data_IF_444094724834
#
_entry.id   IF_444094724834
#
_cell.length_a   1.000
_cell.length_b   1.000
_cell.length_c   1.000
_cell.angle_alpha   90.00
_cell.angle_beta   90.00
_cell.angle_gamma   90.00
#
_symmetry.space_group_name_H-M   'P 1'
#
loop_
_entity.id
_entity.type
_entity.pdbx_description
1 polymer ?
#
# COMPACT_ATOMS: atom_id res chain seq x y z
N UNK A 1 -1.04 -19.06 -0.55
CA UNK A 1 -1.93 -19.94 1.23
C UNK A 1 -3.38 -18.92 1.08
N UNK A 2 -4.28 -19.77 1.90
CA UNK A 2 -5.44 -19.74 1.29
C UNK A 2 -5.68 -17.94 2.15
N UNK A 3 -7.09 -17.70 1.47
CA UNK A 3 -7.32 -16.07 2.23
C UNK A 3 -8.95 -16.71 2.87
N UNK A 4 -8.48 -16.32 4.29
CA UNK A 4 -9.41 -16.85 5.72
C UNK A 4 -9.58 -15.83 6.31
N UNK A 5 -10.70 -14.31 5.80
CA UNK A 5 -10.59 -13.38 6.29
C UNK A 5 -11.10 -13.52 7.66
N UNK A 6 -10.61 -12.88 8.81
CA UNK A 6 -11.13 -12.43 10.59
C UNK A 6 -10.99 -10.65 10.67
N UNK A 7 -11.42 -10.83 11.49
CA UNK A 7 -11.36 -9.95 12.42
C UNK A 7 -10.19 -10.07 13.34
N UNK A 8 -9.72 -8.96 13.39
CA UNK A 8 -8.25 -8.36 13.94
C UNK A 8 -8.16 -8.60 15.52
N UNK A 9 -7.84 -9.72 16.37
CA UNK A 9 -8.13 -10.24 17.80
C UNK A 9 -7.60 -9.28 18.42
N UNK A 10 -6.43 -8.32 18.05
CA UNK A 10 -5.47 -7.98 18.91
C UNK A 10 -6.50 -5.88 18.83
N UNK A 11 -7.39 -5.77 18.27
CA UNK A 11 -8.20 -4.87 18.40
C UNK A 11 -9.47 -4.61 19.05
N UNK A 12 -10.27 -3.76 19.59
CA UNK A 12 -11.32 -4.22 19.93
C UNK A 12 -11.90 -3.71 19.11
N UNK A 13 -13.27 -4.93 19.07
CA UNK A 13 -14.42 -5.21 18.06
C UNK A 13 -15.09 -3.83 17.31
N UNK A 14 -14.93 -2.91 18.14
CA UNK A 14 -15.55 -1.39 17.47
C UNK A 14 -14.52 -0.43 16.69
N UNK A 15 -13.06 -1.11 16.32
CA UNK A 15 -12.64 -0.48 16.40
C UNK A 15 -11.43 -0.66 14.94
N UNK A 16 -12.08 -2.30 14.56
CA UNK A 16 -11.60 -2.60 12.98
C UNK A 16 -13.41 -3.64 13.03
N UNK A 17 -13.08 -3.85 11.39
CA UNK A 17 -14.44 -4.68 10.47
C UNK A 17 -14.23 -6.24 11.15
N UNK A 18 -15.62 -6.51 10.74
CA UNK A 18 -15.77 -7.94 11.35
C UNK A 18 -16.13 -8.33 9.32
N UNK A 19 -16.12 -9.46 9.33
CA UNK A 19 -16.23 -10.17 7.77
C UNK A 19 -17.27 -10.06 6.91
N UNK A 20 -18.14 -9.75 8.00
CA UNK A 20 -19.61 -9.53 7.78
C UNK A 20 -20.05 -8.01 6.91
N UNK A 21 -18.63 -6.85 7.79
CA UNK A 21 -18.99 -5.49 6.95
C UNK A 21 -18.85 -5.70 5.23
N UNK A 22 -18.44 -6.69 4.88
CA UNK A 22 -17.84 -6.24 3.57
C UNK A 22 -18.98 -7.63 2.72
N UNK A 23 -20.19 -7.90 3.36
CA UNK A 23 -20.66 -8.49 2.45
C UNK A 23 -21.77 -7.08 1.28
N UNK A 24 -21.76 -7.95 0.52
CA UNK A 24 -22.59 -7.35 -0.61
C UNK A 24 -21.56 -6.11 -1.62
N UNK A 25 -20.18 -5.82 -0.68
CA UNK A 25 -19.33 -4.87 -1.29
C UNK A 25 -18.64 -5.02 -2.82
N UNK A 26 -18.65 -6.12 -2.55
CA UNK A 26 -18.45 -6.54 -4.45
C UNK A 26 -19.29 -6.22 -5.18
N UNK A 27 -20.68 -6.47 -5.33
CA UNK A 27 -21.41 -6.80 -6.35
C UNK A 27 -21.76 -5.39 -6.53
N UNK A 28 -22.11 -4.72 -5.64
CA UNK A 28 -22.18 -3.21 -5.29
C UNK A 28 -21.51 -2.14 -5.87
N UNK A 29 -20.17 -2.39 -4.95
CA UNK A 29 -19.14 -0.93 -5.82
C UNK A 29 -17.68 -1.77 -6.37
N UNK A 30 -17.97 -3.30 -7.47
CA UNK A 30 -17.06 -3.80 -7.31
C UNK A 30 -15.54 -3.13 -6.96
N UNK A 31 -15.49 -3.51 -5.05
CA UNK A 31 -14.16 -3.49 -4.58
C UNK A 31 -13.61 -5.17 -4.26
N UNK A 32 -12.80 -5.45 -3.87
CA UNK A 32 -12.15 -6.33 -3.76
C UNK A 32 -12.01 -6.12 -1.91
N UNK A 33 -11.49 -7.21 -1.32
CA UNK A 33 -10.68 -7.25 -0.16
C UNK A 33 -9.32 -6.76 -0.30
N UNK A 34 -8.86 -5.84 -0.41
CA UNK A 34 -7.65 -5.39 -1.09
C UNK A 34 -6.37 -5.30 0.45
N UNK A 35 -5.55 -6.27 0.17
CA UNK A 35 -4.19 -6.36 1.09
C UNK A 35 -3.56 -5.02 0.94
N UNK A 36 -3.15 -4.82 2.44
CA UNK A 36 -2.06 -3.31 2.70
C UNK A 36 -0.58 -4.10 2.33
N UNK A 37 -0.46 -4.64 3.43
CA UNK A 37 0.64 -6.04 3.64
C UNK A 37 0.19 -7.06 2.89
N UNK A 38 1.57 -7.15 1.33
CA UNK A 38 0.86 -8.21 0.63
C UNK A 38 0.90 -9.24 1.24
N UNK A 39 -0.06 -10.71 0.54
CA UNK A 39 -0.38 -12.14 1.44
C UNK A 39 1.10 -12.99 0.10
N UNK A 40 1.56 -12.57 -0.83
CA UNK A 40 2.17 -13.41 -1.59
C UNK A 40 3.77 -13.11 -1.63
N UNK A 41 4.11 -11.50 -1.01
CA UNK A 41 5.26 -11.38 -0.57
C UNK A 41 5.55 -11.80 1.24
N UNK A 42 4.81 -11.69 2.05
CA UNK A 42 5.35 -11.80 3.37
C UNK A 42 4.45 -13.47 4.02
N UNK A 43 3.70 -14.01 2.94
CA UNK A 43 3.56 -15.21 3.80
C UNK A 43 4.18 -16.64 3.72
N UNK A 44 5.84 -16.53 4.10
CA UNK A 44 6.18 -17.05 4.57
C UNK A 44 6.58 -16.87 6.32
N UNK A 45 6.01 -16.08 6.21
CA UNK A 45 6.62 -15.57 8.28
C UNK A 45 5.25 -16.91 9.40
N UNK A 46 5.71 -17.16 10.66
CA UNK A 46 5.23 -17.93 11.05
C UNK A 46 3.35 -17.40 11.34
N UNK A 47 3.36 -16.22 11.49
CA UNK A 47 1.62 -15.59 11.92
C UNK A 47 1.23 -15.37 10.75
N UNK A 48 1.97 -15.25 9.59
CA UNK A 48 0.97 -15.38 8.23
C UNK A 48 -0.40 -15.36 8.02
N UNK A 49 -1.07 -16.08 8.87
CA UNK A 49 -2.55 -15.97 9.07
C UNK A 49 -3.41 -14.34 9.47
N UNK A 50 -2.30 -13.63 9.88
CA UNK A 50 -2.57 -12.08 10.49
C UNK A 50 -2.49 -11.08 9.09
N UNK A 51 -2.13 -11.72 7.77
CA UNK A 51 -2.38 -11.09 6.67
C UNK A 51 -3.47 -10.96 6.05
N UNK A 52 -4.74 -11.82 6.64
CA UNK A 52 -5.99 -12.04 6.37
C UNK A 52 -6.92 -11.43 7.37
N UNK A 53 -6.20 -10.67 8.57
CA UNK A 53 -6.82 -9.59 9.36
C UNK A 53 -7.31 -8.67 8.47
N UNK A 54 -8.97 -8.25 9.18
CA UNK A 54 -9.21 -7.19 8.44
C UNK A 54 -8.54 -5.53 8.66
N UNK A 55 -7.55 -5.74 9.81
CA UNK A 55 -6.91 -4.32 9.83
C UNK A 55 -5.87 -4.43 9.30
N UNK A 56 -5.87 -4.97 8.17
CA UNK A 56 -4.66 -5.71 7.02
C UNK A 56 -5.53 -5.09 5.18
N UNK A 57 -7.07 -5.06 5.63
CA UNK A 57 -7.94 -5.09 4.52
C UNK A 57 -8.61 -3.94 4.23
N UNK A 58 -8.64 -3.23 3.63
CA UNK A 58 -9.61 -2.24 2.72
C UNK A 58 -10.30 -2.66 1.63
N UNK A 59 -11.72 -1.91 1.45
CA UNK A 59 -11.94 -2.21 -0.04
C UNK A 59 -11.16 -1.24 -0.40
N UNK A 60 -11.02 -2.47 -1.71
CA UNK A 60 -10.15 -1.69 -2.94
C UNK A 60 -10.55 -2.10 -4.44
N UNK A 61 -10.87 -1.19 -5.05
CA UNK A 61 -11.85 -1.34 -6.55
C UNK A 61 -11.11 -2.07 -7.00
N UNK A 62 -11.78 -3.83 -7.85
CA UNK A 62 -11.14 -4.69 -8.28
C UNK A 62 -9.94 -4.37 -9.56
N UNK A 63 -10.46 -3.38 -10.01
CA UNK A 63 -9.29 -2.86 -11.32
C UNK A 63 -8.20 -2.38 -10.65
N UNK A 64 -7.94 -1.58 -9.42
CA UNK A 64 -6.98 -1.56 -8.81
C UNK A 64 -5.90 -2.48 -8.46
N UNK A 65 -7.18 -3.16 -7.97
CA UNK A 65 -6.47 -4.42 -6.78
C UNK A 65 -5.95 -5.22 -7.56
N UNK A 66 -6.40 -5.82 -8.94
CA UNK A 66 -5.90 -7.07 -9.52
C UNK A 66 -5.41 -6.20 -11.35
N UNK A 67 -5.08 -4.97 -11.05
CA UNK A 67 -4.00 -3.94 -11.95
C UNK A 67 -2.84 -3.84 -11.52
N UNK A 68 -2.90 -2.20 -11.47
CA UNK A 68 -1.59 -1.87 -11.36
C UNK A 68 -0.94 -1.71 -9.94
N UNK A 69 -1.99 -2.13 -9.17
CA UNK A 69 -1.53 -2.51 -7.58
C UNK A 69 -0.95 -3.87 -7.36
N UNK A 70 -1.19 -4.80 -8.19
CA UNK A 70 -0.61 -6.26 -8.29
C UNK A 70 0.54 -5.75 -9.16
N UNK A 71 0.60 -5.41 -9.93
CA UNK A 71 1.56 -5.50 -10.83
C UNK A 71 2.65 -4.56 -9.91
N UNK A 72 2.46 -3.18 -9.54
CA UNK A 72 3.61 -2.78 -8.10
C UNK A 72 4.41 -3.73 -7.27
N UNK A 73 3.14 -4.82 -6.93
CA UNK A 73 3.37 -5.56 -5.68
C UNK A 73 4.26 -7.12 -6.36
N UNK A 74 4.02 -7.39 -7.19
CA UNK A 74 4.90 -8.51 -7.90
C UNK A 74 6.36 -8.02 -8.55
N UNK A 75 6.48 -6.38 -8.92
CA UNK A 75 8.31 -6.10 -9.01
C UNK A 75 8.82 -5.44 -7.96
N UNK A 76 7.88 -5.52 -6.67
CA UNK A 76 8.08 -5.31 -5.52
C UNK A 76 9.02 -6.80 -4.92
N UNK A 77 8.30 -7.52 -5.20
CA UNK A 77 8.64 -9.06 -4.88
C UNK A 77 9.57 -9.60 -5.52
N UNK A 78 9.89 -9.34 -6.65
CA UNK A 78 11.06 -9.88 -7.52
C UNK A 78 11.96 -9.23 -7.31
N UNK A 79 12.12 -7.80 -7.13
CA UNK A 79 12.94 -7.00 -6.57
C UNK A 79 13.68 -7.49 -5.20
N UNK A 80 12.88 -8.06 -4.62
CA UNK A 80 13.29 -8.73 -2.94
C UNK A 80 14.26 -9.91 -3.34
N UNK A 81 14.13 -10.09 -4.51
CA UNK A 81 14.73 -11.75 -4.65
C UNK A 81 16.12 -11.50 -5.18
N UNK A 82 16.01 -9.99 -5.69
CA UNK A 82 17.67 -10.03 -6.36
C UNK A 82 18.85 -10.08 -5.64
N UNK A 83 19.74 -10.53 -6.04
CA UNK A 83 20.84 -11.03 -5.25
C UNK A 83 21.73 -9.65 -4.74
N UNK A 84 21.67 -8.63 -5.55
CA UNK A 84 22.68 -8.07 -4.77
C UNK A 84 21.48 -6.94 -3.39
N UNK A 85 20.25 -7.37 -3.28
CA UNK A 85 18.99 -7.19 -2.61
C UNK A 85 18.89 -7.71 -1.25
N UNK A 86 19.75 -6.95 -0.32
CA UNK A 86 19.32 -8.12 0.95
C UNK A 86 17.96 -7.91 1.94
N UNK A 87 17.61 -6.98 1.90
CA UNK A 87 16.32 -6.41 2.32
C UNK A 87 15.10 -5.58 1.24
N UNK A 88 14.13 -5.71 1.67
CA UNK A 88 12.72 -4.22 1.16
C UNK A 88 12.21 -3.90 2.19
N UNK A 89 12.37 -2.55 2.75
CA UNK A 89 11.27 -2.19 3.58
C UNK A 89 10.21 -1.18 2.75
N UNK A 90 8.92 -1.39 3.73
CA UNK A 90 8.13 -0.84 2.53
C UNK A 90 7.08 -0.48 3.81
N UNK A 91 6.70 0.91 3.47
CA UNK A 91 5.38 1.38 4.03
C UNK A 91 4.18 1.71 2.94
N UNK A 92 2.84 1.63 3.65
CA UNK A 92 1.91 1.68 2.74
C UNK A 92 0.59 2.26 3.61
N UNK A 93 -0.22 2.79 2.29
CA UNK A 93 -1.71 2.86 3.94
C UNK A 93 -2.48 3.59 2.26
N UNK A 94 -4.04 3.92 3.18
CA UNK A 94 -5.21 4.47 1.90
C UNK A 94 -4.96 5.67 2.05
N UNK A 95 -5.79 6.63 1.32
CA UNK A 95 -5.70 8.41 1.17
C UNK A 95 -7.50 8.39 1.22
N UNK A 96 -7.27 9.12 1.93
CA UNK A 96 -8.95 9.97 2.18
C UNK A 96 -8.98 11.28 1.88
N UNK A 97 -9.08 11.46 0.76
CA UNK A 97 -8.89 12.95 0.17
C UNK A 97 -10.12 13.71 -0.23
N UNK A 98 -11.47 12.43 -0.38
CA UNK A 98 -12.66 12.56 -0.98
C UNK A 98 -13.50 11.48 -0.53
N UNK A 99 -14.71 11.48 -0.33
CA UNK A 99 -16.09 11.00 -0.21
C UNK A 99 -16.31 10.19 -1.66
N UNK A 100 -15.91 8.86 -1.71
CA UNK A 100 -16.30 7.72 -2.92
C UNK A 100 -17.37 7.05 -2.61
N UNK A 101 -17.69 6.22 -1.11
CA UNK A 101 -18.64 5.30 -1.06
C UNK A 101 -18.33 5.31 0.25
N UNK A 102 -19.39 4.77 0.93
CA UNK A 102 -19.09 3.78 2.36
C UNK A 102 -19.51 2.40 2.30
N UNK A 103 -19.17 1.29 3.05
CA UNK A 103 -19.30 -0.13 2.90
C UNK A 103 -21.32 -0.11 2.85
N UNK A 104 -21.80 -1.17 2.34
CA UNK A 104 -23.14 -0.99 2.35
C UNK A 104 -23.72 -1.65 3.96
N UNK A 105 -23.19 -2.22 4.24
CA UNK A 105 -23.39 -3.24 5.74
C UNK A 105 -22.92 -2.09 6.72
N UNK A 106 -22.25 -1.40 6.39
CA UNK A 106 -21.62 -0.32 7.76
C UNK A 106 -21.25 0.89 7.01
N UNK A 107 -22.76 1.89 6.70
CA UNK A 107 -22.39 3.37 6.35
C UNK A 107 -21.45 4.02 6.98
N UNK A 108 -20.51 3.71 8.21
CA UNK A 108 -19.81 4.25 9.26
C UNK A 108 -18.61 4.27 8.30
N UNK A 109 -18.39 2.80 8.04
CA UNK A 109 -16.69 2.67 7.29
C UNK A 109 -16.48 3.75 5.66
N UNK A 110 -16.25 4.61 5.82
CA UNK A 110 -15.22 5.51 4.68
C UNK A 110 -14.29 4.40 3.78
N UNK A 111 -14.61 4.79 2.63
CA UNK A 111 -13.79 3.92 1.51
C UNK A 111 -12.83 4.34 1.03
N UNK A 112 -11.72 4.12 1.21
CA UNK A 112 -10.83 5.19 0.90
C UNK A 112 -10.41 5.50 -0.42
N UNK A 113 -9.72 6.82 -0.72
CA UNK A 113 -10.15 7.42 -1.96
C UNK A 113 -8.95 6.59 -3.27
N UNK A 114 -7.99 6.46 -2.51
CA UNK A 114 -6.45 5.64 -3.29
C UNK A 114 -5.35 4.98 -2.18
N UNK A 115 -4.52 5.20 -2.91
CA UNK A 115 -3.53 3.96 -1.90
C UNK A 115 -2.35 4.62 -2.20
N UNK A 116 -1.13 4.68 -1.26
CA UNK A 116 0.60 5.08 -1.63
C UNK A 116 1.18 3.91 -1.21
N UNK A 117 2.51 3.62 -1.84
CA UNK A 117 3.67 2.71 -0.80
C UNK A 117 4.86 3.31 -1.53
N UNK A 118 5.37 3.61 -0.19
CA UNK A 118 6.61 3.71 -0.20
C UNK A 118 7.70 2.84 0.25
N UNK A 119 9.06 2.66 -0.24
CA UNK A 119 9.88 1.68 -0.33
C UNK A 119 10.94 2.07 -0.41
N UNK A 120 12.33 1.42 0.13
CA UNK A 120 13.44 1.19 0.09
C UNK A 120 14.28 0.18 -0.05
N UNK A 121 15.30 -0.30 -0.31
CA UNK A 121 16.35 -1.51 0.19
C UNK A 121 17.77 -0.95 0.40
N UNK A 122 17.92 -2.12 1.28
CA UNK A 122 19.26 -1.63 2.05
C UNK A 122 19.14 -1.13 3.75
N UNK A 123 20.13 -0.08 4.17
CA UNK A 123 19.88 0.23 5.58
C UNK A 123 18.92 1.40 5.49
N UNK A 124 19.01 2.31 4.76
CA UNK A 124 18.29 3.57 4.60
C UNK A 124 18.13 4.11 3.42
N UNK A 125 17.00 4.86 3.22
CA UNK A 125 16.93 5.71 2.13
C UNK A 125 18.09 6.90 1.61
N UNK A 126 18.72 6.37 0.57
CA UNK A 126 19.34 7.74 -0.29
C UNK A 126 20.12 8.43 -1.35
N UNK A 127 19.46 9.28 -1.76
CA UNK A 127 19.87 9.91 -2.82
C UNK A 127 20.95 9.45 -3.77
N UNK A 128 21.90 9.36 -3.17
CA UNK A 128 23.09 9.08 -4.13
C UNK A 128 23.80 7.28 -4.44
N UNK A 129 22.20 6.58 -3.88
CA UNK A 129 22.53 5.19 -4.15
C UNK A 129 21.22 4.90 -4.74
N UNK A 130 20.48 6.11 -4.81
CA UNK A 130 18.76 5.57 -5.73
C UNK A 130 18.11 4.85 -5.44
N UNK A 131 18.00 4.62 -3.83
CA UNK A 131 17.74 2.81 -3.45
C UNK A 131 15.74 2.79 -3.26
N UNK A 132 15.47 3.94 -3.25
CA UNK A 132 13.71 4.19 -3.12
C UNK A 132 12.96 4.48 -4.29
N UNK A 133 11.70 4.11 -3.98
CA UNK A 133 10.63 4.67 -4.47
C UNK A 133 9.13 5.33 -3.97
N UNK A 134 8.74 5.82 -4.54
CA UNK A 134 7.21 6.56 -3.79
C UNK A 134 6.14 6.17 -5.03
N UNK A 135 5.12 6.12 -4.78
CA UNK A 135 3.16 5.61 -5.53
C UNK A 135 2.14 6.01 -5.35
N UNK A 136 1.75 6.45 -5.52
CA UNK A 136 0.13 7.20 -5.38
C UNK A 136 -0.61 6.42 -6.49
N UNK A 137 -2.02 5.83 -6.23
CA UNK A 137 -3.01 5.18 -7.10
C UNK A 137 -4.29 5.37 -6.56
N UNK A 138 -5.27 6.50 -7.34
CA UNK A 138 -6.33 6.67 -7.10
C UNK A 138 -7.13 5.71 -7.30
N UNK A 139 -8.01 4.88 -6.65
CA UNK A 139 -8.94 3.89 -6.68
C UNK A 139 -9.86 3.93 -7.92
N UNK A 140 -9.59 4.82 -9.12
CA UNK A 140 -10.34 4.71 -9.77
C UNK A 140 -9.12 4.23 -11.20
N UNK A 141 -7.89 4.14 -10.44
CA UNK A 141 -7.02 3.57 -11.55
C UNK A 141 -7.28 2.26 -12.41
N UNK A 142 -7.23 2.74 -13.97
CA UNK A 142 -7.53 1.61 -14.44
C UNK A 142 -7.13 0.67 -14.62
N UNK A 143 -7.94 -0.90 -15.06
CA UNK A 143 -7.05 -2.23 -14.58
C UNK A 143 -5.85 -1.97 -15.55
N UNK A 144 -5.64 -1.67 -16.79
CA UNK A 144 -4.60 -1.76 -17.51
C UNK A 144 -3.25 -0.68 -17.52
N UNK A 145 -3.82 0.08 -16.56
CA UNK A 145 -2.70 1.14 -16.47
C UNK A 145 -1.33 0.71 -16.04
N UNK A 146 -0.01 1.24 -16.28
CA UNK A 146 1.11 1.02 -15.57
C UNK A 146 1.31 2.14 -14.62
N UNK A 147 1.53 0.96 -13.75
CA UNK A 147 2.07 1.57 -12.18
C UNK A 147 3.05 2.95 -12.48
N UNK A 148 4.18 2.59 -13.35
CA UNK A 148 5.03 3.67 -13.94
C UNK A 148 4.75 4.67 -13.71
N UNK A 149 3.29 5.08 -14.30
CA UNK A 149 2.87 6.35 -14.57
C UNK A 149 2.55 7.07 -13.07
N UNK A 150 2.68 6.45 -12.34
CA UNK A 150 1.90 6.70 -10.62
C UNK A 150 3.06 7.23 -9.60
N UNK A 151 4.72 6.99 -10.33
CA UNK A 151 5.61 7.83 -9.44
C UNK A 151 5.29 9.11 -8.83
N UNK A 152 5.47 9.48 -7.02
CA UNK A 152 5.39 10.61 -6.54
C UNK A 152 6.65 10.62 -6.07
N UNK A 153 6.72 11.96 -5.35
CA UNK A 153 7.79 12.15 -4.27
C UNK A 153 7.20 11.60 -2.85
N UNK A 154 8.27 10.90 -1.64
CA UNK A 154 7.25 10.79 -0.19
C UNK A 154 6.55 12.20 0.22
N UNK A 155 7.21 13.51 0.11
CA UNK A 155 6.47 14.62 0.57
C UNK A 155 5.12 14.47 0.05
N UNK A 156 4.65 14.38 -1.02
CA UNK A 156 3.53 14.47 -1.75
C UNK A 156 2.73 12.70 -1.11
N UNK A 157 3.07 11.92 -0.49
CA UNK A 157 2.32 11.23 0.22
C UNK A 157 2.26 11.88 1.80
N UNK A 158 2.86 12.38 2.22
CA UNK A 158 2.73 12.90 3.88
C UNK A 158 2.12 14.31 3.66
N UNK A 159 1.46 14.88 2.69
CA UNK A 159 0.96 16.11 2.63
C UNK A 159 -0.68 15.22 1.97
N UNK A 160 -0.79 14.34 1.55
CA UNK A 160 -2.19 13.77 0.84
C UNK A 160 -2.46 12.96 2.23
N UNK A 161 -1.47 12.06 2.97
CA UNK A 161 -2.32 11.12 3.80
C UNK A 161 -3.25 12.19 4.91
N UNK A 162 -3.91 11.79 6.06
CA UNK A 162 -4.64 12.17 6.84
C UNK A 162 -4.76 11.37 8.04
N UNK A 163 -4.41 11.37 9.25
CA UNK A 163 -3.90 12.28 9.55
C UNK A 163 -2.31 13.06 8.95
N UNK A 164 -1.45 14.19 9.03
CA UNK A 164 -0.41 14.16 8.36
C UNK A 164 0.49 13.40 8.89
N UNK A 165 1.54 12.47 8.22
CA UNK A 165 2.48 11.33 8.17
C UNK A 165 3.48 11.87 8.28
N UNK A 166 4.35 11.68 9.17
CA UNK A 166 5.66 11.87 8.66
C UNK A 166 6.41 10.27 8.87
N UNK A 167 6.77 10.18 7.30
CA UNK A 167 7.25 8.85 6.92
C UNK A 167 8.84 8.95 6.83
N UNK A 168 9.36 7.86 7.41
CA UNK A 168 11.22 7.62 7.66
C UNK A 168 11.44 8.61 8.95
N UNK A 169 10.57 9.09 9.78
CA UNK A 169 10.88 10.06 10.58
C UNK A 169 12.35 10.11 11.85
N UNK A 170 13.20 8.90 11.66
CA UNK A 170 14.48 8.61 12.25
C UNK A 170 15.01 9.09 11.70
N UNK A 171 14.99 9.83 10.34
CA UNK A 171 15.89 10.18 9.37
C UNK A 171 16.63 11.58 10.08
N UNK A 172 17.83 11.80 9.63
CA UNK A 172 18.47 13.14 10.17
C UNK A 172 17.57 14.09 9.10
N UNK A 173 17.66 15.77 9.40
CA UNK A 173 16.26 16.22 8.59
C UNK A 173 17.30 16.74 7.18
N UNK A 174 18.40 16.62 7.17
CA UNK A 174 19.31 16.66 5.90
C UNK A 174 19.60 15.70 4.53
N UNK A 175 19.42 14.47 5.56
CA UNK A 175 18.60 13.29 4.43
C UNK A 175 17.62 13.42 4.04
N UNK A 176 16.57 13.68 4.86
CA UNK A 176 14.96 13.58 5.03
C UNK A 176 14.53 14.61 3.34
N UNK A 177 15.24 15.88 3.81
CA UNK A 177 14.95 17.04 3.06
C UNK A 177 15.56 16.68 1.33
N UNK A 178 16.26 15.78 1.38
CA UNK A 178 16.74 15.37 0.09
C UNK A 178 16.09 14.09 -0.29
N UNK A 179 15.93 12.91 0.24
CA UNK A 179 14.95 12.14 -0.50
C UNK A 179 13.56 12.37 -0.27
N UNK A 180 13.11 12.73 0.73
CA UNK A 180 11.52 13.19 0.21
C UNK A 180 10.44 13.92 -0.33
N UNK A 181 11.78 15.09 -1.05
CA UNK A 181 11.55 15.71 -2.23
C UNK A 181 11.68 15.73 -3.50
N UNK A 182 11.86 14.31 -3.85
CA UNK A 182 12.63 14.04 -5.29
C UNK A 182 12.27 12.43 -5.29
N UNK A 183 12.19 12.40 -6.36
CA UNK A 183 11.66 10.85 -7.05
C UNK A 183 13.00 10.14 -7.06
N UNK A 184 12.80 9.22 -6.23
CA UNK A 184 14.18 7.78 -6.50
C UNK A 184 14.05 7.16 -7.27
N UNK A 185 15.11 6.83 -7.59
CA UNK A 185 15.40 5.90 -8.76
C UNK A 185 14.85 4.63 -9.03
N UNK A 186 14.72 3.73 -7.73
CA UNK A 186 14.57 2.61 -7.09
C UNK A 186 13.46 2.04 -8.27
N UNK A 187 12.69 3.11 -8.69
CA UNK A 187 11.78 2.77 -9.89
C UNK A 187 12.09 2.10 -10.91
N UNK A 188 13.27 2.62 -11.26
CA UNK A 188 14.01 2.06 -12.78
C UNK A 188 14.15 0.27 -12.35
N UNK A 189 14.84 0.45 -11.39
CA UNK A 189 15.02 -1.37 -10.80
C UNK A 189 13.37 -2.06 -10.72
N UNK A 190 12.16 -1.43 -10.80
CA UNK A 190 11.15 -1.98 -10.92
C UNK A 190 10.25 -1.99 -12.22
N UNK A 191 11.08 -1.36 -13.03
CA UNK A 191 10.87 -1.90 -14.77
C UNK A 191 10.34 -0.46 -15.11
N UNK A 192 10.04 1.23 -14.50
CA UNK A 192 9.79 2.12 -14.59
C UNK A 192 10.67 2.43 -15.38
N UNK A 193 10.60 3.82 -16.71
CA UNK A 193 11.54 4.33 -17.77
C UNK A 193 11.39 5.75 -17.73
#
# INVERSE_FOLDING_TARGET
RPRNWAQDPDLPPSDTLAPSAYKNAHTLLKVDRGHQAPLAGLGGVSDWPSLNYLSNITPQKSALNQGAWAALENRVRELAKQADVSVVHVVTGPLFERHIATLPEDATVEIPSGYWKVLFTGMAPSKSEGNYAAFIMDQNTPRSANFCDYQVTVEAIEHKAKPVLTLWSALPEAVASEVKTTKGSLAQKLGCR
#
